data_IF_853415215321
#
_entry.id   IF_853415215321
#
_cell.length_a   1.000
_cell.length_b   1.000
_cell.length_c   1.000
_cell.angle_alpha   90.00
_cell.angle_beta   90.00
_cell.angle_gamma   90.00
#
_symmetry.space_group_name_H-M   'P 1'
#
loop_
_entity.id
_entity.type
_entity.pdbx_description
1 polymer ?
#
# COMPACT_ATOMS: atom_id res chain seq x y z
N UNK A 1 -22.53 -2.27 -1.73
CA UNK A 1 -23.53 -2.43 -1.60
C UNK A 1 -23.47 -3.05 -0.14
N UNK A 2 -22.28 -3.01 0.82
CA UNK A 2 -21.55 -3.42 2.29
C UNK A 2 -21.24 -2.12 3.02
N UNK A 3 -21.78 -1.50 3.55
CA UNK A 3 -21.60 -0.81 4.84
C UNK A 3 -20.36 -0.40 5.17
N UNK A 4 -19.37 -1.48 5.46
CA UNK A 4 -18.01 -1.80 5.69
C UNK A 4 -17.37 -2.30 4.59
N UNK A 5 -16.01 -2.04 4.60
CA UNK A 5 -15.86 -2.68 3.49
C UNK A 5 -14.40 -2.62 3.57
N UNK A 6 -13.35 -3.71 3.20
CA UNK A 6 -12.64 -3.63 3.48
C UNK A 6 -11.47 -4.14 2.00
N UNK A 7 -11.04 -3.10 0.73
CA UNK A 7 -10.05 -3.48 -0.58
C UNK A 7 -8.90 -3.44 -0.11
N UNK A 8 -8.65 -4.92 -0.98
CA UNK A 8 -7.34 -5.60 -0.92
C UNK A 8 -6.68 -5.90 -2.32
N UNK A 9 -5.92 -5.32 -2.97
CA UNK A 9 -5.12 -6.02 -3.86
C UNK A 9 -4.52 -7.28 -4.47
N UNK A 10 -4.97 -7.69 -5.70
CA UNK A 10 -5.25 -9.19 -6.33
C UNK A 10 -3.69 -9.57 -5.85
N UNK A 11 -2.66 -9.12 -5.76
CA UNK A 11 -1.27 -8.98 -5.26
C UNK A 11 -0.72 -9.01 -3.82
N UNK A 12 -1.67 -9.05 -3.34
CA UNK A 12 -1.54 -9.10 -1.63
C UNK A 12 -1.83 -10.37 -0.99
N UNK A 13 -0.88 -10.68 -0.24
CA UNK A 13 -0.97 -12.37 0.75
C UNK A 13 -1.40 -12.34 1.80
N UNK A 14 -2.37 -12.48 2.29
CA UNK A 14 -3.01 -12.58 3.66
C UNK A 14 -2.18 -13.65 4.29
N UNK A 15 -1.82 -13.42 5.40
CA UNK A 15 -1.46 -14.45 6.11
C UNK A 15 -1.51 -14.15 7.84
N UNK A 16 -2.08 -13.32 8.08
CA UNK A 16 -2.85 -12.97 9.23
C UNK A 16 -4.25 -12.52 9.45
N UNK A 17 -4.53 -12.64 10.62
CA UNK A 17 -6.36 -12.32 11.41
C UNK A 17 -5.89 -10.42 11.16
N UNK A 18 -4.55 -10.02 11.28
CA UNK A 18 -4.32 -8.40 11.53
C UNK A 18 -5.26 -7.22 10.75
N UNK A 19 -5.74 -7.71 9.71
CA UNK A 19 -6.92 -6.68 9.15
C UNK A 19 -8.12 -6.84 9.66
N UNK A 20 -8.24 -7.45 10.63
CA UNK A 20 -9.95 -7.72 11.03
C UNK A 20 -9.95 -6.69 11.88
N UNK A 21 -9.08 -6.10 12.72
CA UNK A 21 -9.03 -5.29 13.15
C UNK A 21 -9.61 -3.94 12.70
N UNK A 22 -9.86 -3.44 11.58
CA UNK A 22 -10.27 -2.87 11.22
C UNK A 22 -11.42 -2.54 11.68
N UNK A 23 -12.51 -3.31 11.25
CA UNK A 23 -14.09 -3.18 11.97
C UNK A 23 -14.61 -2.88 12.97
N UNK A 24 -13.22 -2.89 13.68
CA UNK A 24 -13.28 -2.64 15.56
C UNK A 24 -12.79 -0.83 15.47
N UNK A 25 -12.36 -0.66 14.54
CA UNK A 25 -11.88 0.75 14.54
C UNK A 25 -13.31 1.49 14.46
N UNK A 26 -13.26 3.15 15.19
CA UNK A 26 -13.94 4.02 15.18
C UNK A 26 -13.98 5.26 14.16
N UNK A 27 -12.97 4.71 12.95
CA UNK A 27 -12.82 5.30 12.02
C UNK A 27 -13.79 5.21 10.66
N UNK A 28 -13.61 5.94 9.88
CA UNK A 28 -14.82 6.06 8.51
C UNK A 28 -14.02 5.49 7.79
N UNK A 29 -12.45 5.75 7.30
CA UNK A 29 -11.88 5.49 6.28
C UNK A 29 -9.99 5.07 7.09
N UNK A 30 -9.29 3.68 6.91
CA UNK A 30 -8.47 3.44 7.02
C UNK A 30 -7.56 3.18 5.84
N UNK A 31 -6.00 3.53 5.77
CA UNK A 31 -5.39 2.84 4.34
C UNK A 31 -4.15 2.97 5.07
N UNK A 32 -3.09 2.33 4.40
CA UNK A 32 -1.37 2.36 4.77
C UNK A 32 -0.98 3.71 4.13
N UNK A 33 0.21 4.36 5.13
CA UNK A 33 0.61 5.49 5.31
C UNK A 33 2.17 4.69 5.53
N UNK A 34 2.21 4.22 6.26
CA UNK A 34 3.78 3.64 6.13
C UNK A 34 4.04 2.26 5.73
N UNK A 35 5.41 1.88 5.60
CA UNK A 35 5.54 0.34 4.46
C UNK A 35 7.21 0.65 5.34
N UNK A 36 7.43 -1.24 4.65
CA UNK A 36 8.44 -1.81 5.06
C UNK A 36 8.79 -2.84 3.85
N UNK A 37 9.96 -2.23 3.41
CA UNK A 37 10.51 -3.39 2.10
C UNK A 37 11.06 -4.48 2.54
N UNK A 38 10.64 -5.24 2.33
CA UNK A 38 11.44 -6.59 2.83
C UNK A 38 12.39 -7.21 2.09
N UNK A 39 12.45 -6.91 0.71
CA UNK A 39 13.89 -7.00 -0.21
C UNK A 39 15.22 -6.47 0.08
N UNK A 40 15.34 -5.12 1.00
CA UNK A 40 16.08 -4.72 1.09
C UNK A 40 16.75 -4.04 2.46
N UNK A 41 16.24 -4.88 3.77
CA UNK A 41 16.19 -4.42 4.68
C UNK A 41 16.15 -3.20 5.33
N UNK A 42 15.98 -2.45 4.47
CA UNK A 42 16.37 -0.65 4.67
C UNK A 42 14.67 -0.11 5.52
N UNK A 43 14.78 0.41 6.22
CA UNK A 43 13.89 1.65 6.31
C UNK A 43 13.91 2.64 5.36
N UNK A 44 13.63 2.82 4.52
CA UNK A 44 13.19 3.80 3.13
C UNK A 44 12.82 4.97 3.81
N UNK A 45 12.64 6.02 4.17
CA UNK A 45 11.49 7.20 4.36
C UNK A 45 11.11 7.64 2.79
N UNK A 46 11.29 6.94 1.85
CA UNK A 46 11.56 7.26 0.31
C UNK A 46 10.12 7.41 -0.17
N UNK A 47 8.88 6.37 0.51
CA UNK A 47 7.60 6.98 0.13
C UNK A 47 6.71 7.58 1.07
N UNK A 48 7.46 8.35 1.63
CA UNK A 48 6.58 8.92 3.37
C UNK A 48 5.86 9.78 2.60
N UNK A 49 6.39 10.73 1.22
CA UNK A 49 5.81 11.71 0.32
C UNK A 49 5.69 11.51 -0.95
N UNK A 50 4.97 12.09 -1.28
CA UNK A 50 4.94 12.10 -2.62
C UNK A 50 6.14 12.44 -3.92
N UNK A 51 6.46 13.58 -2.89
CA UNK A 51 8.18 14.05 -3.25
C UNK A 51 8.59 14.86 -2.07
N UNK A 52 9.84 15.44 -2.08
CA UNK A 52 10.20 16.09 -1.03
C UNK A 52 9.49 17.23 -0.51
N UNK A 53 8.88 17.88 -1.41
CA UNK A 53 7.84 19.12 -1.41
C UNK A 53 6.30 19.36 -1.10
N UNK A 54 5.83 17.77 -1.28
CA UNK A 54 4.64 17.51 -1.46
C UNK A 54 3.70 16.78 0.02
N UNK A 55 2.47 16.06 -0.18
CA UNK A 55 1.97 15.47 0.64
C UNK A 55 2.37 14.71 1.05
N UNK A 56 1.96 13.93 2.03
CA UNK A 56 2.08 12.36 2.92
C UNK A 56 1.65 11.42 1.54
N UNK A 57 2.39 10.28 1.37
CA UNK A 57 1.77 9.20 0.51
C UNK A 57 1.21 8.12 1.00
N UNK A 58 -0.02 7.60 0.34
CA UNK A 58 -0.93 6.69 1.05
C UNK A 58 -0.90 5.45 0.01
N UNK A 59 -0.68 4.09 0.72
CA UNK A 59 -0.65 3.18 -0.11
C UNK A 59 -2.46 2.07 -0.42
N UNK A 60 -2.89 2.54 -1.28
CA UNK A 60 -3.81 2.12 -2.05
C UNK A 60 -4.57 0.55 -2.08
N UNK A 61 -3.07 -0.30 -2.12
CA UNK A 61 -3.03 -1.51 -1.30
C UNK A 61 -3.88 -2.29 -0.90
N UNK A 62 -4.38 -1.48 0.17
CA UNK A 62 -5.11 -1.90 1.41
C UNK A 62 -5.89 -0.79 1.84
N UNK A 63 -6.88 -0.56 2.00
CA UNK A 63 -8.39 0.48 2.74
C UNK A 63 -8.65 -0.32 3.05
N UNK A 64 -9.50 0.24 4.23
CA UNK A 64 -11.10 0.36 4.93
C UNK A 64 -11.74 1.45 5.00
N UNK A 65 -13.05 0.97 4.54
CA UNK A 65 -13.95 2.28 4.16
C UNK A 65 -15.31 1.77 5.18
N UNK A 66 -16.35 3.14 5.94
CA UNK A 66 -17.41 2.49 6.03
C UNK A 66 -18.59 3.59 4.84
N UNK A 67 -19.61 2.63 4.39
CA UNK A 67 -20.15 3.72 3.07
C UNK A 67 -20.77 5.06 3.85
N UNK A 68 -20.87 6.23 3.82
CA UNK A 68 -21.33 7.27 4.09
C UNK A 68 -20.98 8.44 2.89
N UNK A 69 -21.86 9.71 3.36
CA UNK A 69 -21.73 10.54 2.09
C UNK A 69 -20.20 11.24 1.97
N UNK A 70 -19.66 11.61 2.91
CA UNK A 70 -18.45 11.65 3.34
C UNK A 70 -17.04 10.67 1.91
N UNK A 71 -17.59 9.16 2.49
CA UNK A 71 -16.55 8.55 1.77
C UNK A 71 -17.00 8.38 0.05
N UNK A 72 -17.88 8.43 -0.18
CA UNK A 72 -18.84 8.26 -1.39
C UNK A 72 -18.26 9.79 -2.23
N UNK A 73 -18.00 10.81 -1.47
CA UNK A 73 -17.58 12.17 -1.95
C UNK A 73 -15.93 11.69 -2.42
N UNK A 74 -15.16 11.38 -1.22
CA UNK A 74 -14.20 10.46 -1.53
C UNK A 74 -14.01 9.95 -2.77
N UNK A 75 -14.76 9.09 -3.07
CA UNK A 75 -14.73 8.19 -4.11
C UNK A 75 -14.61 9.22 -5.46
N UNK A 76 -15.90 10.23 -5.60
CA UNK A 76 -16.07 10.81 -6.87
C UNK A 76 -15.04 11.61 -6.89
N UNK A 77 -14.37 12.33 -5.89
CA UNK A 77 -12.92 13.18 -5.86
C UNK A 77 -11.93 12.40 -6.69
N UNK A 78 -11.79 10.77 -6.56
CA UNK A 78 -10.99 10.11 -7.35
C UNK A 78 -11.03 10.08 -8.80
N UNK A 79 -12.34 9.49 -8.75
CA UNK A 79 -12.73 9.66 -10.34
C UNK A 79 -12.51 11.04 -11.12
N UNK A 80 -12.58 11.99 -10.39
CA UNK A 80 -12.39 13.63 -10.55
C UNK A 80 -11.05 14.02 -11.38
N UNK A 81 -9.79 13.65 -10.22
CA UNK A 81 -8.40 13.64 -10.05
C UNK A 81 -7.85 12.42 -11.04
N UNK A 82 -8.56 11.23 -11.65
CA UNK A 82 -8.07 10.48 -12.40
C UNK A 82 -8.64 10.70 -14.16
N UNK A 83 -9.56 11.73 -14.37
CA UNK A 83 -10.01 12.23 -15.29
C UNK A 83 -9.10 13.58 -15.73
N UNK A 84 -8.63 13.98 -14.67
CA UNK A 84 -7.87 15.13 -14.78
C UNK A 84 -6.29 14.77 -14.61
N UNK A 85 -6.00 13.83 -14.97
CA UNK A 85 -4.34 13.27 -14.12
C UNK A 85 -3.46 14.42 -14.21
N UNK A 86 -3.35 14.95 -15.88
CA UNK A 86 -2.40 15.52 -16.21
C UNK A 86 -2.50 16.66 -15.36
N UNK A 87 -3.31 17.41 -15.47
CA UNK A 87 -3.44 18.60 -14.16
C UNK A 87 -2.72 18.52 -12.71
N UNK A 88 -3.15 17.33 -12.01
CA UNK A 88 -3.31 17.01 -10.80
C UNK A 88 -1.17 16.76 -10.62
N UNK A 89 -1.18 15.75 -11.95
CA UNK A 89 -0.02 15.01 -11.50
C UNK A 89 0.98 16.40 -11.51
N UNK A 90 0.90 17.83 -12.94
CA UNK A 90 1.91 18.75 -12.69
C UNK A 90 1.05 19.80 -11.62
N UNK A 91 0.47 20.12 -10.71
CA UNK A 91 0.25 21.02 -9.87
C UNK A 91 0.82 20.32 -8.43
N UNK A 92 0.63 18.88 -7.84
CA UNK A 92 1.31 17.88 -7.43
C UNK A 92 3.18 17.57 -7.55
N UNK A 93 3.75 17.90 -8.36
CA UNK A 93 4.76 17.77 -9.03
C UNK A 93 5.72 16.21 -9.31
N UNK A 94 4.14 15.35 -9.15
CA UNK A 94 4.42 14.17 -9.14
C UNK A 94 5.57 13.54 -10.97
N UNK A 95 6.70 12.76 -10.21
CA UNK A 95 7.79 12.53 -11.30
C UNK A 95 7.20 11.76 -12.82
N UNK A 96 6.00 11.03 -12.71
CA UNK A 96 5.51 10.56 -13.80
C UNK A 96 4.17 11.34 -13.82
N UNK A 97 4.03 11.09 -15.30
CA UNK A 97 2.41 11.29 -15.91
C UNK A 97 1.87 9.90 -15.92
N UNK A 98 2.36 8.76 -15.86
CA UNK A 98 1.70 7.64 -15.42
C UNK A 98 0.53 7.64 -14.29
N UNK A 99 -1.01 7.40 -14.80
CA UNK A 99 -1.85 7.28 -13.28
C UNK A 99 -0.75 6.47 -12.35
N UNK A 100 -1.52 6.54 -11.08
CA UNK A 100 -1.60 5.51 -10.21
C UNK A 100 -2.02 5.86 -8.82
N UNK A 101 -2.75 4.90 -8.63
CA UNK A 101 -4.33 5.27 -7.86
C UNK A 101 -3.14 5.63 -6.43
N UNK A 102 -2.44 4.92 -6.05
CA UNK A 102 -2.12 5.31 -4.56
C UNK A 102 -1.60 7.13 -4.50
N UNK A 103 -0.78 7.40 -5.64
CA UNK A 103 -0.54 9.18 -5.75
C UNK A 103 -2.41 9.95 -5.96
N UNK A 104 -3.01 9.12 -6.68
CA UNK A 104 -4.56 10.15 -6.37
C UNK A 104 -5.30 9.72 -5.91
N UNK A 105 -5.37 8.82 -4.84
CA UNK A 105 -6.06 8.48 -3.07
C UNK A 105 -4.89 10.00 -2.36
N UNK A 106 -3.49 9.82 -1.87
CA UNK A 106 -3.02 10.58 -1.81
C UNK A 106 -3.11 12.25 -1.63
N UNK A 107 -3.49 12.35 -2.99
CA UNK A 107 -3.87 13.76 -3.18
C UNK A 107 -5.60 14.27 -3.25
N UNK A 108 -6.70 12.80 -3.18
CA UNK A 108 -7.76 13.05 -2.76
C UNK A 108 -7.81 12.91 -1.24
N UNK A 109 -7.06 12.23 -0.17
CA UNK A 109 -6.76 12.68 1.25
C UNK A 109 -6.57 13.99 1.32
N UNK A 110 -5.77 14.47 0.97
CA UNK A 110 -5.67 16.03 1.05
C UNK A 110 -6.45 17.15 0.84
N UNK A 111 -7.18 16.82 -0.39
CA UNK A 111 -8.34 17.61 -0.60
C UNK A 111 -9.57 17.80 0.33
N UNK A 112 -9.76 16.36 0.96
CA UNK A 112 -10.58 15.54 2.10
C UNK A 112 -10.30 16.80 3.40
N UNK A 113 -8.93 16.80 3.50
CA UNK A 113 -8.97 17.30 4.73
C UNK A 113 -8.56 19.16 4.82
N UNK A 114 -9.40 19.72 3.66
CA UNK A 114 -8.67 20.74 2.70
C UNK A 114 -7.76 21.65 2.78
N UNK A 115 -6.88 20.58 2.19
CA UNK A 115 -4.92 20.86 1.42
C UNK A 115 -4.40 21.56 2.87
N UNK A 116 -4.66 20.82 3.95
CA UNK A 116 -3.60 20.78 4.77
C UNK A 116 -4.10 19.10 5.47
N UNK A 117 -3.37 19.16 6.60
CA UNK A 117 -3.19 18.18 7.77
C UNK A 117 -4.52 18.04 8.03
N UNK A 118 -4.70 16.19 8.12
CA UNK A 118 -6.21 16.37 9.06
C UNK A 118 -6.34 15.03 8.97
N UNK A 119 -7.82 14.43 9.45
CA UNK A 119 -7.86 12.72 10.10
C UNK A 119 -8.91 11.84 9.47
N UNK A 120 -9.27 12.61 7.84
CA UNK A 120 -9.92 11.84 6.71
C UNK A 120 -9.58 10.95 6.50
N UNK A 121 -8.25 10.21 6.66
CA UNK A 121 -8.11 8.83 6.43
C UNK A 121 -6.86 8.61 7.81
N UNK A 122 -7.18 7.62 8.19
CA UNK A 122 -6.26 7.09 9.75
C UNK A 122 -5.11 6.15 9.31
N UNK A 123 -4.06 6.29 9.53
CA UNK A 123 -3.26 5.09 9.13
C UNK A 123 -3.92 3.57 9.83
N UNK A 124 -3.59 2.65 8.94
CA UNK A 124 -3.71 1.22 9.72
C UNK A 124 -2.50 1.00 10.70
N UNK A 125 -2.64 0.58 11.95
CA UNK A 125 -2.13 0.68 12.62
C UNK A 125 -0.20 -0.01 12.69
N UNK A 126 -0.02 -0.80 11.70
CA UNK A 126 1.10 -1.43 11.55
C UNK A 126 1.83 -0.62 9.96
N UNK A 127 2.81 -1.49 9.64
CA UNK A 127 3.44 -0.83 8.17
C UNK A 127 3.15 -1.67 7.15
N UNK A 128 3.12 -1.41 5.99
CA UNK A 128 2.86 -2.30 4.51
C UNK A 128 3.58 -2.88 4.86
N UNK A 129 3.99 -4.44 4.99
CA UNK A 129 5.17 -5.14 4.06
C UNK A 129 4.87 -5.24 2.72
N UNK A 130 5.81 -4.86 1.77
CA UNK A 130 5.83 -5.43 0.49
C UNK A 130 7.15 -5.86 0.20
N UNK A 131 6.77 -6.64 -1.00
CA UNK A 131 8.67 -6.85 -2.00
C UNK A 131 8.44 -5.87 -2.94
N UNK A 132 9.33 -5.34 -3.58
CA UNK A 132 9.87 -4.66 -4.89
C UNK A 132 9.30 -5.65 -6.47
N UNK A 133 9.47 -5.10 -6.95
CA UNK A 133 9.45 -5.95 -8.33
C UNK A 133 10.57 -6.88 -8.81
N UNK A 134 10.85 -7.36 -7.80
CA UNK A 134 12.13 -8.35 -7.88
C UNK A 134 11.29 -9.88 -7.25
N UNK A 135 12.29 -10.59 -8.54
CA UNK A 135 11.97 -11.81 -7.98
C UNK A 135 13.09 -12.55 -7.02
N UNK A 136 12.43 -12.51 -5.37
CA UNK A 136 12.67 -12.95 -4.36
C UNK A 136 11.83 -13.58 -3.17
N UNK A 137 10.52 -14.38 -3.86
CA UNK A 137 9.48 -15.02 -3.41
C UNK A 137 10.29 -15.80 -3.72
N UNK A 138 10.43 -17.29 -2.90
CA UNK A 138 11.13 -18.45 -2.70
C UNK A 138 9.90 -19.71 -2.57
N UNK A 139 9.12 -19.57 -1.75
CA UNK A 139 7.66 -19.84 -1.22
C UNK A 139 7.10 -18.81 -0.87
N UNK A 140 5.47 -19.62 -0.25
CA UNK A 140 4.21 -19.33 0.28
C UNK A 140 3.83 -20.48 0.60
N UNK A 141 3.22 -21.03 1.60
CA UNK A 141 2.47 -21.86 2.25
C UNK A 141 1.95 -21.21 3.49
N UNK A 142 0.72 -22.07 3.84
CA UNK A 142 -0.58 -21.41 5.21
C UNK A 142 0.66 -20.51 6.32
N UNK A 143 0.43 -19.51 6.36
CA UNK A 143 1.06 -19.04 7.16
C UNK A 143 2.87 -18.46 7.24
N UNK A 144 3.22 -19.31 6.62
CA UNK A 144 4.62 -19.14 6.39
C UNK A 144 4.96 -18.49 4.84
N UNK A 145 6.05 -17.71 4.81
CA UNK A 145 6.81 -17.27 3.38
C UNK A 145 8.19 -17.43 3.62
N UNK A 146 8.93 -17.70 2.63
CA UNK A 146 10.19 -17.56 2.71
C UNK A 146 11.23 -16.64 1.65
N UNK A 147 11.83 -15.49 2.19
CA UNK A 147 11.67 -14.31 0.95
C UNK A 147 13.50 -14.71 0.38
N UNK A 148 13.71 -14.50 -0.38
CA UNK A 148 15.41 -14.16 -0.72
C UNK A 148 15.91 -12.59 -0.61
N UNK A 149 16.49 -12.64 0.69
CA UNK A 149 17.07 -10.90 1.14
C UNK A 149 18.58 -10.99 0.47
N UNK A 150 18.49 -9.39 0.01
CA UNK A 150 19.78 -9.00 0.16
C UNK A 150 20.28 -8.82 1.49
N UNK A 151 21.84 -8.92 1.44
CA UNK A 151 22.36 -9.23 3.27
C UNK A 151 22.80 -7.45 3.17
N UNK A 152 22.27 -6.57 4.13
CA UNK A 152 23.00 -5.77 4.35
C UNK A 152 24.34 -4.83 3.99
N UNK A 153 24.42 -3.97 3.09
CA UNK A 153 25.68 -3.48 2.51
C UNK A 153 26.67 -4.19 1.60
N UNK A 154 26.50 -5.46 1.32
CA UNK A 154 26.84 -6.19 0.75
C UNK A 154 26.00 -6.26 -0.57
N UNK A 155 27.19 -6.19 -2.00
CA UNK A 155 26.36 -6.40 -3.35
C UNK A 155 26.43 -8.18 -4.04
N UNK A 156 25.29 -8.58 -4.04
CA UNK A 156 25.44 -9.80 -4.70
C UNK A 156 25.01 -10.78 -3.38
N UNK A 157 25.23 -10.74 -2.28
CA UNK A 157 25.12 -11.72 -1.04
C UNK A 157 23.44 -11.72 -0.93
N UNK A 158 23.23 -12.90 -1.12
CA UNK A 158 21.35 -13.01 -0.39
C UNK A 158 21.43 -14.28 0.70
N UNK A 159 20.33 -14.05 1.28
CA UNK A 159 20.02 -14.85 2.75
C UNK A 159 18.56 -15.26 2.76
N UNK A 160 18.55 -16.33 2.72
CA UNK A 160 16.98 -16.64 2.54
C UNK A 160 16.37 -16.14 4.28
N UNK A 161 15.18 -15.32 4.69
CA UNK A 161 14.77 -15.26 5.69
C UNK A 161 13.01 -15.97 5.53
N UNK A 162 13.17 -16.76 6.46
CA UNK A 162 11.19 -16.97 6.81
C UNK A 162 10.57 -15.97 7.71
N UNK A 163 9.25 -15.87 7.04
CA UNK A 163 8.46 -14.75 7.65
C UNK A 163 7.01 -15.94 8.67
N UNK A 164 6.67 -15.59 9.39
CA UNK A 164 5.35 -16.64 10.11
C UNK A 164 4.31 -15.37 10.32
N UNK A 165 2.81 -15.47 9.40
CA UNK A 165 1.95 -14.84 9.76
C UNK A 165 1.64 -13.37 9.58
N UNK A 166 2.75 -12.96 8.24
CA UNK A 166 2.93 -11.70 7.82
C UNK A 166 1.83 -11.22 6.59
N UNK A 167 1.29 -10.75 6.53
CA UNK A 167 0.57 -9.86 5.27
C UNK A 167 1.80 -9.15 4.17
N UNK A 168 1.60 -9.37 3.22
CA UNK A 168 2.63 -8.98 1.98
C UNK A 168 2.07 -8.50 1.27
N UNK A 169 2.48 -7.56 0.34
CA UNK A 169 2.39 -6.87 -0.68
C UNK A 169 3.20 -7.71 -1.79
N UNK A 170 2.95 -8.35 -2.71
CA UNK A 170 4.16 -8.80 -3.84
C UNK A 170 4.19 -8.33 -5.42
N UNK A 171 4.82 -7.19 -5.55
CA UNK A 171 4.91 -6.24 -6.46
C UNK A 171 5.21 -7.03 -7.70
N UNK A 172 6.14 -8.17 -8.15
CA UNK A 172 6.64 -9.12 -8.94
C UNK A 172 5.50 -10.31 -9.10
N UNK A 173 4.61 -10.12 -10.41
CA UNK A 173 3.95 -10.98 -9.88
C UNK A 173 3.57 -12.25 -10.63
N UNK A 174 5.49 -12.39 -11.26
CA UNK A 174 6.11 -13.53 -11.75
C UNK A 174 6.12 -14.86 -10.50
N UNK A 175 7.35 -14.32 -9.69
CA UNK A 175 6.98 -14.62 -8.22
C UNK A 175 6.10 -15.53 -7.83
N UNK A 176 4.84 -14.38 -7.70
CA UNK A 176 4.03 -14.53 -6.78
C UNK A 176 3.39 -15.65 -7.51
N UNK A 177 2.81 -15.42 -8.82
CA UNK A 177 1.96 -16.90 -9.80
C UNK A 177 2.98 -18.24 -9.90
N UNK A 178 4.78 -18.16 -9.85
CA UNK A 178 5.27 -19.81 -9.51
C UNK A 178 5.27 -20.12 -8.06
N UNK A 179 5.03 -19.67 -7.11
CA UNK A 179 4.40 -20.12 -5.88
C UNK A 179 3.02 -20.76 -5.68
N UNK A 180 2.31 -19.43 -5.95
CA UNK A 180 0.80 -19.99 -6.28
C UNK A 180 0.69 -21.78 -7.00
N UNK A 181 1.10 -21.60 -8.05
CA UNK A 181 1.02 -22.76 -8.79
C UNK A 181 2.06 -24.40 -8.19
N UNK A 182 2.77 -23.94 -7.01
CA UNK A 182 3.59 -24.91 -7.15
C UNK A 182 2.33 -25.35 -5.28
N UNK A 183 1.23 -24.93 -4.78
CA UNK A 183 0.67 -25.22 -3.90
C UNK A 183 -0.28 -25.78 -4.60
#
# INVERSE_FOLDING_TARGET
PYDETLVIDSDFIINSSFLEYCWDQNHNFLIYNKYNDLASWRNTSEFDYINQFSIPFYWATVFFFRKNSTTEHFFTLIEHIKDNWVYYAKLYRVPSTRYRNDIAFSIAIHMMNGFTSGDFAMPIANKLSYILDRDILISATDNKMTLLVNKENTVDQYTAISTNSLDVHVMNKQSLLRVIRNV
#
